data_IF_593222964245
#
_entry.id   IF_593222964245
#
_cell.length_a   1.000
_cell.length_b   1.000
_cell.length_c   1.000
_cell.angle_alpha   90.00
_cell.angle_beta   90.00
_cell.angle_gamma   90.00
#
_symmetry.space_group_name_H-M   'P 1'
#
loop_
_entity.id
_entity.type
_entity.pdbx_description
1 polymer ?
#
# COMPACT_ATOMS: atom_id res chain seq x y z
N UNK A 1 -52.86 62.71 2.82
CA UNK A 1 -53.09 61.17 2.02
C UNK A 1 -51.31 60.50 2.26
N UNK A 2 -51.73 60.04 3.01
CA UNK A 2 -50.38 58.61 3.27
C UNK A 2 -50.58 57.24 3.65
N UNK A 3 -50.93 56.81 2.16
CA UNK A 3 -51.33 55.30 1.87
C UNK A 3 -50.86 54.89 0.92
N UNK A 4 -49.91 53.81 0.62
CA UNK A 4 -49.07 54.00 -0.50
C UNK A 4 -47.83 53.32 -0.24
N UNK A 5 -46.97 53.81 0.69
CA UNK A 5 -45.80 52.79 0.73
C UNK A 5 -45.64 51.67 1.86
N UNK A 6 -46.24 51.44 2.46
CA UNK A 6 -46.21 50.33 2.92
C UNK A 6 -46.46 49.19 2.26
N UNK A 7 -47.66 48.98 1.18
CA UNK A 7 -47.88 47.99 0.52
C UNK A 7 -47.17 47.82 -0.33
N UNK A 8 -46.93 48.41 -1.24
CA UNK A 8 -45.04 48.52 -1.95
C UNK A 8 -44.04 47.81 -1.73
N UNK A 9 -44.32 47.71 -0.15
CA UNK A 9 -42.97 47.65 0.48
C UNK A 9 -43.04 45.72 0.95
N UNK A 10 -44.29 45.53 1.04
CA UNK A 10 -44.49 44.02 1.09
C UNK A 10 -44.99 43.20 -0.29
N UNK A 11 -45.64 43.73 -1.08
CA UNK A 11 -45.09 43.06 -2.35
C UNK A 11 -43.73 43.04 -3.01
N UNK A 12 -42.50 44.69 -2.93
CA UNK A 12 -40.96 43.82 -2.74
C UNK A 12 -40.71 42.74 -1.70
N UNK A 13 -41.13 42.48 -0.96
CA UNK A 13 -40.76 41.74 0.48
C UNK A 13 -41.04 40.24 0.03
N UNK A 14 -42.57 40.19 -0.73
CA UNK A 14 -43.23 39.05 -1.29
C UNK A 14 -42.20 37.82 -2.51
N UNK A 15 -41.99 39.46 -3.84
CA UNK A 15 -41.64 39.37 -5.18
C UNK A 15 -40.13 38.63 -4.97
N UNK A 16 -39.17 39.34 -3.99
CA UNK A 16 -38.14 39.26 -3.25
C UNK A 16 -37.93 37.56 -2.60
N UNK A 17 -38.98 36.90 -1.74
CA UNK A 17 -39.54 35.55 -1.14
C UNK A 17 -39.60 34.98 -2.64
N UNK A 18 -40.19 35.00 -3.20
CA UNK A 18 -40.63 34.33 -4.50
C UNK A 18 -39.39 34.16 -5.77
N UNK A 19 -38.64 34.90 -5.67
CA UNK A 19 -37.37 35.16 -6.12
C UNK A 19 -36.03 34.35 -5.72
N UNK A 20 -36.20 33.95 -4.52
CA UNK A 20 -35.48 33.36 -3.69
C UNK A 20 -36.26 31.83 -3.53
N UNK A 21 -37.39 31.59 -3.30
CA UNK A 21 -37.97 30.52 -4.13
C UNK A 21 -37.73 29.51 -5.17
N UNK A 22 -37.65 30.77 -6.15
CA UNK A 22 -37.53 30.11 -7.61
C UNK A 22 -36.18 29.67 -8.60
N UNK A 23 -34.99 30.38 -7.04
CA UNK A 23 -33.77 29.60 -7.32
C UNK A 23 -33.88 28.27 -6.91
N UNK A 24 -34.07 27.26 -7.92
CA UNK A 24 -33.58 26.25 -7.69
C UNK A 24 -32.11 26.09 -7.72
N UNK A 25 -31.77 26.17 -6.46
CA UNK A 25 -30.18 25.85 -6.08
C UNK A 25 -30.52 24.47 -6.91
N UNK A 26 -30.05 23.96 -7.88
CA UNK A 26 -29.61 22.48 -8.40
C UNK A 26 -28.97 22.22 -6.88
N UNK A 27 -29.14 21.62 -5.72
CA UNK A 27 -28.92 20.63 -5.77
C UNK A 27 -27.95 19.78 -6.09
N UNK A 28 -27.22 19.80 -6.50
CA UNK A 28 -25.92 19.33 -7.01
C UNK A 28 -25.91 18.11 -5.41
N UNK A 29 -26.78 17.18 -5.24
CA UNK A 29 -25.92 15.90 -4.42
C UNK A 29 -24.30 16.06 -4.54
N UNK A 30 -23.49 16.75 -3.62
CA UNK A 30 -22.31 16.46 -3.81
C UNK A 30 -22.82 15.33 -2.81
N UNK A 31 -22.57 14.37 -3.55
CA UNK A 31 -22.42 12.89 -3.09
C UNK A 31 -21.39 13.51 -2.34
N UNK A 32 -21.07 12.91 -0.87
CA UNK A 32 -19.47 13.02 -0.06
C UNK A 32 -18.99 12.02 -1.16
N UNK A 33 -17.89 12.05 -1.96
CA UNK A 33 -16.57 11.59 -1.98
C UNK A 33 -16.66 10.40 -1.09
N UNK A 34 -17.46 9.07 -1.84
CA UNK A 34 -17.13 7.74 -0.56
C UNK A 34 -15.47 7.66 -0.28
N UNK A 35 -14.52 8.20 -0.52
CA UNK A 35 -13.14 8.45 -0.60
C UNK A 35 -13.14 9.19 0.57
N UNK A 36 -13.34 10.35 0.79
CA UNK A 36 -12.84 11.30 2.18
C UNK A 36 -13.84 10.81 3.02
N UNK A 37 -15.21 10.13 2.98
CA UNK A 37 -15.74 9.29 3.85
C UNK A 37 -15.13 7.85 4.61
N UNK A 38 -13.91 7.00 3.61
CA UNK A 38 -13.44 6.22 4.40
C UNK A 38 -11.90 6.74 5.00
N UNK A 39 -11.35 7.47 4.51
CA UNK A 39 -10.06 8.35 5.53
C UNK A 39 -10.61 9.06 6.22
N UNK A 40 -11.81 10.04 6.54
CA UNK A 40 -11.85 10.31 7.78
C UNK A 40 -12.24 9.49 8.61
N UNK A 41 -12.97 8.51 8.35
CA UNK A 41 -13.36 7.06 9.20
C UNK A 41 -12.50 6.31 10.05
N UNK A 42 -11.09 6.33 8.80
CA UNK A 42 -9.58 5.68 9.51
C UNK A 42 -9.20 6.27 10.17
N UNK A 43 -9.26 7.74 10.54
CA UNK A 43 -8.86 8.83 11.31
C UNK A 43 -9.33 9.19 12.39
N UNK A 44 -11.26 8.71 12.32
CA UNK A 44 -11.38 8.91 13.51
C UNK A 44 -11.20 7.78 14.38
N UNK A 45 -11.23 6.37 13.84
CA UNK A 45 -10.91 4.93 14.20
C UNK A 45 -9.35 5.75 14.77
N UNK A 46 -8.38 5.76 14.31
CA UNK A 46 -7.18 5.49 15.18
C UNK A 46 -7.46 6.42 15.94
N UNK A 47 -8.21 7.72 15.97
CA UNK A 47 -8.21 9.09 17.27
C UNK A 47 -8.94 8.35 18.29
N UNK A 48 -9.82 7.88 18.26
CA UNK A 48 -10.77 7.16 19.33
C UNK A 48 -10.14 5.71 19.99
N UNK A 49 -9.22 4.97 19.16
CA UNK A 49 -8.26 4.13 19.52
C UNK A 49 -7.43 3.92 20.36
N UNK A 50 -7.72 3.76 21.96
CA UNK A 50 -6.47 3.88 23.35
C UNK A 50 -5.98 2.43 23.36
N UNK A 51 -6.55 1.62 23.05
CA UNK A 51 -6.02 0.14 23.03
C UNK A 51 -6.45 -0.99 21.69
N UNK A 52 -5.81 -1.90 21.97
CA UNK A 52 -5.70 -2.96 20.81
C UNK A 52 -7.07 -3.13 21.28
N UNK A 53 -7.84 -3.90 19.91
CA UNK A 53 -8.73 -4.50 19.42
C UNK A 53 -8.74 -6.01 19.80
N UNK A 54 -9.03 -6.96 21.08
CA UNK A 54 -9.18 -8.15 21.35
C UNK A 54 -9.80 -8.68 19.81
N UNK A 55 -9.09 -10.07 19.61
CA UNK A 55 -9.75 -10.85 18.25
C UNK A 55 -9.04 -12.20 18.21
N UNK A 56 -10.66 -13.04 18.74
CA UNK A 56 -10.14 -14.46 18.61
C UNK A 56 -10.25 -14.93 17.88
N UNK A 57 -10.21 -14.54 16.25
CA UNK A 57 -9.65 -15.70 15.29
C UNK A 57 -8.50 -15.70 15.01
N UNK A 58 -7.98 -16.85 14.73
CA UNK A 58 -6.53 -17.09 14.25
C UNK A 58 -5.87 -16.59 12.80
N UNK A 59 -4.50 -15.91 12.69
CA UNK A 59 -3.86 -15.26 11.81
C UNK A 59 -3.66 -16.50 10.50
N UNK A 60 -4.39 -16.22 9.83
CA UNK A 60 -4.48 -16.98 8.34
C UNK A 60 -2.99 -16.35 7.54
N UNK A 61 -1.92 -17.20 7.15
CA UNK A 61 -0.65 -16.57 6.67
C UNK A 61 -0.10 -17.61 5.27
N UNK A 62 -0.32 -17.08 4.38
CA UNK A 62 -0.05 -17.33 2.82
C UNK A 62 1.21 -17.16 2.88
N UNK A 63 2.03 -18.09 2.98
CA UNK A 63 3.17 -17.72 2.55
C UNK A 63 3.76 -18.00 0.93
N UNK A 64 4.89 -17.56 0.60
CA UNK A 64 5.61 -17.46 -0.99
C UNK A 64 6.05 -18.89 -0.88
N UNK A 65 6.68 -19.03 -0.28
CA UNK A 65 7.52 -20.58 -0.11
C UNK A 65 6.38 -21.40 1.18
N UNK A 66 5.69 -22.33 0.55
CA UNK A 66 5.14 -23.59 1.26
C UNK A 66 5.69 -23.98 1.95
N UNK A 67 7.29 -24.17 1.65
CA UNK A 67 7.94 -25.12 2.84
C UNK A 67 8.59 -24.20 4.03
N UNK A 68 8.53 -23.17 3.48
CA UNK A 68 9.29 -22.34 4.81
C UNK A 68 8.83 -22.73 6.05
N UNK A 69 9.35 -22.86 7.16
CA UNK A 69 8.64 -22.78 8.33
C UNK A 69 7.96 -21.60 9.10
N UNK A 70 6.88 -21.33 9.31
CA UNK A 70 5.96 -20.46 9.81
C UNK A 70 6.60 -20.15 11.36
N UNK A 71 7.09 -19.11 11.63
CA UNK A 71 7.83 -18.60 12.62
C UNK A 71 6.64 -17.64 13.54
N UNK A 72 6.61 -17.74 14.62
CA UNK A 72 5.60 -16.99 15.19
C UNK A 72 6.42 -16.79 16.63
N UNK A 73 6.19 -15.49 16.91
CA UNK A 73 6.86 -14.77 18.31
C UNK A 73 6.00 -14.74 19.12
N UNK A 74 6.66 -14.48 20.67
CA UNK A 74 5.31 -14.67 21.73
C UNK A 74 5.54 -13.42 22.36
N UNK A 75 7.39 -13.13 22.47
CA UNK A 75 7.96 -11.52 22.95
C UNK A 75 8.24 -10.86 21.93
N UNK A 76 8.62 -9.68 22.65
CA UNK A 76 9.57 -8.68 21.63
C UNK A 76 10.80 -8.94 21.48
N UNK A 77 11.19 -9.84 22.76
CA UNK A 77 13.03 -10.18 23.03
C UNK A 77 12.89 -11.12 22.02
N UNK A 78 12.20 -12.38 21.40
CA UNK A 78 12.58 -13.30 20.77
C UNK A 78 12.92 -12.59 19.38
N UNK A 79 12.45 -11.17 18.97
CA UNK A 79 13.03 -10.99 17.91
C UNK A 79 14.31 -9.77 17.61
N UNK A 80 15.06 -9.81 18.64
CA UNK A 80 16.09 -9.47 18.51
C UNK A 80 16.51 -8.23 17.96
N UNK A 81 15.44 -7.46 19.16
CA UNK A 81 15.35 -5.57 18.20
C UNK A 81 16.84 -5.33 19.00
N UNK A 82 17.31 -4.42 18.24
CA UNK A 82 17.91 -2.78 18.64
C UNK A 82 17.82 -2.51 20.58
N UNK A 83 18.76 -2.99 21.43
CA UNK A 83 18.52 -1.71 22.37
C UNK A 83 17.11 -0.46 22.49
N UNK A 84 17.73 0.07 21.83
CA UNK A 84 17.25 1.47 21.68
C UNK A 84 16.07 1.36 21.37
N UNK A 85 15.62 0.40 20.34
CA UNK A 85 14.20 0.13 19.73
C UNK A 85 13.23 -0.99 20.25
N UNK A 86 13.71 -1.35 21.35
CA UNK A 86 13.09 -2.63 22.22
C UNK A 86 12.83 -1.67 23.40
N UNK A 87 13.31 -0.59 24.28
CA UNK A 87 13.45 0.21 24.83
C UNK A 87 12.15 1.13 24.55
N UNK A 88 12.05 1.74 23.18
CA UNK A 88 10.99 2.49 22.53
C UNK A 88 9.54 1.48 22.06
N UNK A 89 9.64 0.66 22.22
CA UNK A 89 8.25 -0.23 22.30
C UNK A 89 7.77 -0.39 23.92
N UNK A 90 8.80 -0.98 24.62
CA UNK A 90 8.01 -0.69 26.29
C UNK A 90 7.73 0.67 26.51
N UNK A 91 8.42 1.63 26.54
CA UNK A 91 8.17 2.80 26.59
C UNK A 91 7.06 3.64 25.89
N UNK A 92 6.10 2.47 24.58
CA UNK A 92 5.06 3.04 24.35
C UNK A 92 3.62 1.92 25.28
N UNK A 93 3.92 1.30 26.32
CA UNK A 93 3.32 0.43 26.74
C UNK A 93 2.65 -0.99 26.14
N UNK A 94 3.77 -1.42 24.97
CA UNK A 94 3.93 -2.79 24.24
C UNK A 94 4.61 -3.85 24.77
N UNK A 95 3.77 -4.23 26.15
CA UNK A 95 4.19 -5.60 26.83
C UNK A 95 5.14 -6.73 26.24
N UNK A 96 3.65 -6.79 24.85
CA UNK A 96 3.78 -8.49 24.15
C UNK A 96 3.16 -7.85 22.89
N UNK A 97 3.67 -8.57 21.57
CA UNK A 97 3.35 -8.87 20.88
C UNK A 97 1.71 -8.50 20.70
N UNK A 98 0.88 -8.25 19.37
CA UNK A 98 -0.16 -8.54 18.99
C UNK A 98 -0.51 -9.76 17.98
N UNK A 99 -1.37 -10.02 17.72
CA UNK A 99 -1.74 -11.43 17.63
C UNK A 99 -1.45 -10.89 16.12
N UNK A 100 -1.49 -9.99 14.92
CA UNK A 100 -1.08 -9.76 13.67
C UNK A 100 0.49 -9.13 13.65
N UNK A 101 0.98 -8.83 14.75
CA UNK A 101 2.68 -8.87 14.80
C UNK A 101 3.41 -10.19 15.36
N UNK A 102 2.51 -10.61 15.79
CA UNK A 102 3.53 -12.25 16.42
C UNK A 102 3.87 -12.99 14.97
N UNK A 103 3.12 -13.04 13.82
CA UNK A 103 3.40 -13.40 12.50
C UNK A 103 3.82 -12.12 11.49
N UNK A 104 3.17 -11.15 11.63
CA UNK A 104 4.11 -9.93 10.69
C UNK A 104 5.39 -9.88 11.02
N UNK A 105 5.96 -9.50 12.40
CA UNK A 105 7.14 -9.02 12.31
C UNK A 105 8.56 -10.11 12.35
N UNK A 106 8.30 -11.39 12.32
CA UNK A 106 9.54 -12.63 12.23
C UNK A 106 9.58 -11.92 10.38
N UNK A 107 8.32 -12.52 10.21
CA UNK A 107 8.51 -12.33 8.77
C UNK A 107 8.95 -10.84 7.89
N UNK A 108 8.84 -9.53 8.70
CA UNK A 108 9.82 -8.43 8.31
C UNK A 108 10.83 -8.11 8.55
N UNK A 109 11.24 -8.73 9.73
CA UNK A 109 12.69 -8.88 10.40
C UNK A 109 13.36 -9.99 9.74
N UNK A 110 12.89 -11.06 8.88
CA UNK A 110 13.85 -11.87 8.44
C UNK A 110 15.01 -11.45 7.70
N UNK A 111 15.91 -11.90 7.41
CA UNK A 111 16.91 -12.26 7.04
C UNK A 111 17.44 -13.15 5.95
N UNK A 112 17.26 -12.88 4.29
CA UNK A 112 17.12 -11.59 3.64
C UNK A 112 15.69 -11.10 4.30
N UNK A 113 15.19 -9.92 3.98
CA UNK A 113 14.05 -9.14 4.29
C UNK A 113 13.06 -9.90 3.22
N UNK A 114 11.32 -10.04 3.52
CA UNK A 114 10.78 -10.88 2.58
C UNK A 114 9.63 -9.27 2.84
N UNK A 115 8.96 -9.33 1.54
CA UNK A 115 7.61 -8.70 1.32
C UNK A 115 6.43 -9.22 1.81
N UNK A 116 5.44 -8.93 2.76
CA UNK A 116 4.51 -8.72 3.47
C UNK A 116 2.93 -7.84 2.86
N UNK A 117 2.00 -8.33 2.57
CA UNK A 117 0.59 -7.91 2.83
C UNK A 117 0.16 -8.81 4.21
N UNK A 118 -0.28 -7.48 4.35
CA UNK A 118 -0.88 -8.33 5.74
C UNK A 118 -2.18 -7.06 6.13
N UNK A 119 -3.31 -7.94 6.24
CA UNK A 119 -5.12 -7.70 6.51
C UNK A 119 -5.31 -8.09 7.78
N UNK A 120 -5.66 -7.05 8.40
CA UNK A 120 -6.16 -6.87 9.85
C UNK A 120 -7.26 -5.78 9.77
N UNK A 121 -7.95 -5.59 10.70
CA UNK A 121 -8.59 -4.39 11.29
C UNK A 121 -8.10 -3.12 11.89
N UNK A 122 -8.51 -2.06 11.86
CA UNK A 122 -7.79 -0.99 12.73
C UNK A 122 -7.72 -1.53 14.26
N UNK A 123 -6.63 -0.98 15.01
CA UNK A 123 -6.51 -1.16 16.12
C UNK A 123 -6.09 -2.27 16.72
N UNK A 124 -5.50 -3.53 15.34
CA UNK A 124 -4.61 -4.69 15.41
C UNK A 124 -3.27 -4.29 15.97
N UNK A 125 -2.82 -3.10 15.47
CA UNK A 125 -1.13 -2.88 16.02
C UNK A 125 -0.65 -2.98 14.40
N UNK A 126 -0.94 -2.67 13.22
CA UNK A 126 -0.39 -2.86 12.02
C UNK A 126 0.16 -2.09 12.23
N UNK A 127 0.64 -0.40 12.79
CA UNK A 127 1.03 0.67 12.59
C UNK A 127 2.27 -0.23 12.99
N UNK A 128 2.09 -0.12 14.74
CA UNK A 128 3.45 -0.45 15.29
C UNK A 128 4.19 -1.65 14.74
N UNK A 129 3.57 -2.84 14.10
CA UNK A 129 4.39 -3.41 13.28
C UNK A 129 5.36 -2.61 11.85
N UNK A 130 4.77 -1.59 11.48
CA UNK A 130 5.61 -1.12 10.46
C UNK A 130 6.63 -0.22 10.74
N UNK A 131 6.18 -0.04 12.02
CA UNK A 131 7.18 1.01 12.39
C UNK A 131 8.56 0.35 12.84
N UNK A 132 7.99 -0.42 13.41
CA UNK A 132 9.23 -1.29 13.92
C UNK A 132 9.98 -2.18 13.55
N UNK A 133 9.42 -2.32 11.89
CA UNK A 133 10.20 -2.60 10.86
C UNK A 133 11.31 -1.69 10.63
N UNK A 134 10.81 -0.77 10.21
CA UNK A 134 11.17 0.50 9.58
C UNK A 134 12.74 0.92 10.31
N UNK A 135 12.28 1.28 11.46
CA UNK A 135 12.79 1.91 12.91
C UNK A 135 14.54 0.51 12.71
N UNK A 136 13.75 -1.16 12.71
CA UNK A 136 15.10 -1.57 12.68
C UNK A 136 16.09 -1.75 11.62
N UNK A 137 15.77 -1.43 10.37
CA UNK A 137 16.41 -1.26 9.00
C UNK A 137 17.38 -0.08 8.85
N UNK A 138 16.82 0.86 9.78
CA UNK A 138 17.47 2.33 9.58
C UNK A 138 18.90 2.70 9.95
N UNK A 139 19.53 3.01 9.58
CA UNK A 139 21.10 3.56 10.11
C UNK A 139 21.23 4.78 10.80
N UNK A 140 20.78 5.19 11.72
CA UNK A 140 21.24 7.03 11.79
C UNK A 140 22.44 7.74 12.02
N UNK A 141 23.58 6.94 11.65
CA UNK A 141 24.75 7.44 10.78
C UNK A 141 24.97 7.86 9.23
N UNK A 142 23.90 7.21 8.83
CA UNK A 142 23.57 7.61 7.46
C UNK A 142 22.49 8.48 6.64
N UNK A 143 22.66 9.80 6.88
CA UNK A 143 22.11 11.25 6.86
C UNK A 143 21.03 11.58 5.32
N UNK A 144 20.12 10.59 5.22
CA UNK A 144 19.95 10.62 3.58
C UNK A 144 18.35 9.60 4.03
N UNK A 145 17.07 9.56 3.45
CA UNK A 145 16.08 8.92 3.70
C UNK A 145 16.73 7.43 3.18
N UNK A 146 16.46 6.49 4.13
CA UNK A 146 16.61 5.02 3.97
C UNK A 146 15.03 4.27 3.97
N UNK A 147 13.80 5.04 4.94
CA UNK A 147 12.50 4.33 5.10
C UNK A 147 11.62 5.43 4.58
N UNK A 148 10.91 4.44 3.34
CA UNK A 148 9.41 5.81 3.10
C UNK A 148 8.16 5.31 3.63
N UNK A 149 7.55 5.68 3.82
CA UNK A 149 5.98 5.37 4.46
C UNK A 149 4.76 6.57 3.64
N UNK A 150 4.31 6.12 2.92
CA UNK A 150 3.07 6.27 1.83
C UNK A 150 1.88 6.72 3.12
N UNK A 151 1.16 7.42 3.43
CA UNK A 151 -0.39 7.75 3.79
C UNK A 151 -1.40 8.62 3.09
N UNK A 152 -2.33 7.64 3.11
CA UNK A 152 -3.79 8.26 1.83
C UNK A 152 -3.87 9.70 2.45
N UNK A 153 -3.68 10.14 3.39
CA UNK A 153 -4.09 11.88 3.79
C UNK A 153 -3.08 12.04 4.57
N UNK A 154 -3.16 13.67 4.79
CA UNK A 154 -2.06 14.61 5.75
C UNK A 154 -2.27 14.49 7.09
N UNK A 155 -3.73 13.75 7.48
CA UNK A 155 -3.46 13.74 9.17
C UNK A 155 -3.04 12.10 9.18
N UNK A 156 -3.29 11.22 8.37
CA UNK A 156 -3.10 10.11 8.94
C UNK A 156 -1.36 10.37 8.78
N UNK A 157 -1.15 10.73 7.91
CA UNK A 157 0.79 11.22 7.76
C UNK A 157 1.22 11.88 9.10
N UNK A 158 0.70 12.62 9.82
CA UNK A 158 1.21 12.78 11.11
C UNK A 158 0.41 11.90 12.32
N UNK A 159 -0.81 11.47 12.11
CA UNK A 159 -0.80 10.13 12.91
C UNK A 159 0.15 9.35 13.34
N UNK A 160 1.03 8.81 11.65
CA UNK A 160 2.03 7.65 12.04
C UNK A 160 3.00 8.15 12.16
N UNK A 161 3.18 9.43 11.85
CA UNK A 161 4.29 10.30 12.35
C UNK A 161 5.05 10.42 13.84
N UNK A 162 3.75 10.59 14.65
CA UNK A 162 3.97 10.26 15.88
C UNK A 162 4.44 9.11 16.23
N UNK A 163 3.74 7.86 15.74
CA UNK A 163 4.51 6.51 16.73
C UNK A 163 5.89 6.26 15.93
N UNK A 164 6.19 6.83 15.10
CA UNK A 164 7.74 6.96 14.76
C UNK A 164 8.63 7.58 15.44
N UNK A 165 8.11 8.38 16.07
CA UNK A 165 8.88 9.80 16.50
C UNK A 165 8.47 9.17 18.46
N UNK A 166 7.67 8.78 18.91
CA UNK A 166 7.53 8.00 20.07
C UNK A 166 8.37 6.62 20.29
N UNK A 167 8.08 5.62 18.94
CA UNK A 167 9.10 4.29 19.27
C UNK A 167 10.66 4.70 18.91
N UNK A 168 10.79 5.43 18.19
CA UNK A 168 11.86 5.87 17.70
C UNK A 168 13.03 6.89 18.66
N UNK A 169 12.50 7.30 19.63
CA UNK A 169 13.20 8.44 20.68
C UNK A 169 14.19 8.12 21.50
N UNK A 170 14.04 6.80 21.39
CA UNK A 170 15.66 6.26 22.38
C UNK A 170 16.97 6.46 21.09
N UNK A 171 16.52 6.87 19.66
CA UNK A 171 17.59 6.99 18.45
C UNK A 171 17.52 8.48 18.16
N UNK A 172 19.23 8.89 19.09
CA UNK A 172 19.28 10.80 19.18
C UNK A 172 19.41 11.15 17.97
N UNK A 173 19.85 10.42 16.61
CA UNK A 173 20.39 11.28 15.83
C UNK A 173 19.07 10.58 14.29
N UNK A 174 17.97 9.80 14.74
CA UNK A 174 17.02 9.52 14.33
C UNK A 174 15.74 11.01 13.92
N UNK A 175 15.75 11.12 12.76
CA UNK A 175 14.86 11.96 12.14
C UNK A 175 14.32 11.68 11.46
N UNK A 176 12.95 12.28 11.39
CA UNK A 176 11.59 12.37 10.38
C UNK A 176 11.28 13.72 9.78
N UNK A 177 11.12 13.44 7.79
CA UNK A 177 10.68 14.46 7.62
C UNK A 177 9.08 13.85 6.77
N UNK A 178 8.75 14.81 6.77
CA UNK A 178 7.13 14.75 6.13
C UNK A 178 7.19 15.42 4.89
N UNK A 179 6.63 14.53 3.89
CA UNK A 179 6.47 15.46 2.44
C UNK A 179 5.48 15.31 2.11
N UNK A 180 4.18 16.17 2.61
CA UNK A 180 3.05 16.88 2.69
C UNK A 180 2.81 17.49 1.93
N UNK A 181 1.38 17.78 1.56
CA UNK A 181 1.52 19.13 1.21
C UNK A 181 1.51 21.09 1.87
N UNK A 182 1.79 21.66 1.51
CA UNK A 182 2.63 22.76 2.79
C UNK A 182 3.79 22.97 3.26
N UNK A 183 4.46 21.65 3.39
CA UNK A 183 5.79 21.77 3.26
C UNK A 183 6.59 22.52 1.84
N UNK A 184 7.84 23.50 2.41
CA UNK A 184 8.27 23.69 1.23
C UNK A 184 9.74 23.93 1.60
N UNK A 185 10.46 23.00 0.46
CA UNK A 185 11.96 23.28 0.54
C UNK A 185 12.35 23.87 -0.55
N UNK A 186 13.62 24.11 -0.81
CA UNK A 186 14.47 24.85 -1.74
C UNK A 186 14.81 24.11 -2.68
N UNK A 187 14.83 24.20 -3.81
CA UNK A 187 14.86 23.54 -5.34
C UNK A 187 16.54 23.67 -5.03
N UNK A 188 17.02 21.94 -5.23
CA UNK A 188 18.30 21.94 -5.24
C UNK A 188 19.09 21.44 -3.25
N UNK A 189 18.22 21.76 -2.55
CA UNK A 189 18.06 20.56 -1.02
C UNK A 189 17.86 19.05 -1.45
N UNK A 190 18.54 18.86 -0.18
CA UNK A 190 18.46 17.35 -0.06
C UNK A 190 17.90 16.97 1.39
N UNK A 191 17.17 16.21 1.23
CA UNK A 191 16.49 15.74 2.69
C UNK A 191 17.53 15.04 3.45
N UNK A 192 17.90 15.30 4.52
CA UNK A 192 18.64 14.37 5.60
C UNK A 192 18.49 13.31 6.64
N UNK A 193 16.81 13.60 6.41
CA UNK A 193 15.99 13.17 7.64
C UNK A 193 16.31 11.30 6.96
N UNK A 194 16.32 10.32 8.12
CA UNK A 194 16.51 8.89 7.57
C UNK A 194 15.07 8.66 7.15
N UNK A 195 13.68 8.79 7.52
CA UNK A 195 12.50 8.49 7.61
C UNK A 195 11.70 9.70 6.24
N UNK A 196 10.80 9.72 5.64
CA UNK A 196 10.10 9.95 5.19
C UNK A 196 9.22 9.74 5.19
N UNK A 197 7.79 10.32 5.85
CA UNK A 197 6.34 9.75 5.59
C UNK A 197 5.52 10.97 5.08
N UNK A 198 4.60 10.69 4.18
CA UNK A 198 4.27 11.82 2.97
C UNK A 198 2.95 10.67 2.07
N UNK A 199 1.88 12.02 1.78
CA UNK A 199 1.30 11.56 0.73
C UNK A 199 1.90 11.43 -0.48
N UNK A 200 1.13 10.50 -1.79
CA UNK A 200 1.55 10.63 -2.58
C UNK A 200 1.97 11.03 -3.60
N UNK A 201 0.85 12.01 -3.40
CA UNK A 201 1.48 13.21 -4.83
C UNK A 201 2.64 14.02 -4.17
N UNK A 202 2.87 14.71 -2.93
CA UNK A 202 3.90 15.00 -2.52
C UNK A 202 5.26 14.66 -2.21
N UNK A 203 5.19 13.24 -2.09
CA UNK A 203 6.14 11.94 -2.42
C UNK A 203 6.59 11.93 -3.60
N UNK A 204 5.57 11.99 -4.96
CA UNK A 204 6.03 11.77 -5.87
C UNK A 204 6.90 12.75 -6.78
N UNK A 205 6.46 14.11 -5.77
CA UNK A 205 7.40 15.10 -6.33
C UNK A 205 8.82 15.57 -5.78
N UNK A 206 8.83 14.92 -4.79
CA UNK A 206 10.33 14.97 -3.98
C UNK A 206 10.95 14.16 -4.38
N UNK A 207 10.66 12.57 -4.97
CA UNK A 207 11.38 11.96 -5.94
C UNK A 207 11.56 12.38 -7.18
N UNK A 208 10.57 12.61 -8.22
CA UNK A 208 10.95 12.93 -9.15
C UNK A 208 11.40 14.26 -10.05
N UNK A 209 10.26 15.16 -9.56
CA UNK A 209 10.62 16.62 -9.80
C UNK A 209 11.51 17.50 -9.08
N UNK A 210 11.48 17.11 -7.89
CA UNK A 210 12.48 18.37 -6.88
C UNK A 210 13.51 17.30 -6.39
N UNK A 211 13.97 16.10 -7.04
CA UNK A 211 14.90 15.39 -6.35
C UNK A 211 15.54 15.07 -5.13
N UNK A 212 14.61 16.45 -4.15
CA UNK A 212 14.97 15.83 -2.96
C UNK A 212 14.93 14.46 -2.14
N UNK A 213 15.03 13.46 -2.72
CA UNK A 213 14.58 12.16 -2.10
C UNK A 213 15.90 11.25 -3.29
N UNK A 214 16.47 10.64 -3.06
CA UNK A 214 17.12 9.28 -3.96
C UNK A 214 16.55 7.91 -3.82
N UNK A 215 15.23 7.72 -4.46
CA UNK A 215 14.87 6.71 -4.43
C UNK A 215 15.49 5.25 -4.13
N UNK A 216 16.33 5.35 -4.83
CA UNK A 216 17.41 3.92 -4.83
C UNK A 216 18.28 3.30 -3.85
N UNK A 217 18.13 4.72 -2.61
CA UNK A 217 18.51 4.14 -1.60
C UNK A 217 17.47 3.85 -0.20
N UNK A 218 16.36 3.78 -0.72
CA UNK A 218 15.23 3.58 0.33
C UNK A 218 15.36 2.10 0.48
N UNK A 219 15.29 1.25 1.38
CA UNK A 219 15.36 -0.13 2.49
C UNK A 219 14.05 -0.55 2.86
N UNK A 220 13.55 0.29 3.34
CA UNK A 220 12.27 -0.40 3.60
C UNK A 220 10.84 0.86 2.68
N UNK A 221 9.97 -0.05 1.79
CA UNK A 221 8.77 0.90 1.34
C UNK A 221 7.27 0.56 2.25
N UNK A 222 6.67 1.42 2.56
CA UNK A 222 5.08 1.35 3.11
C UNK A 222 3.91 1.88 2.85
N UNK A 223 3.37 0.84 2.37
CA UNK A 223 1.77 1.10 1.98
C UNK A 223 0.71 1.41 2.80
N UNK A 224 0.21 2.61 3.89
CA UNK A 224 -0.64 2.34 4.93
C UNK A 224 -2.12 2.56 4.08
N UNK A 225 -2.87 1.97 4.81
CA UNK A 225 -3.98 1.56 5.03
C UNK A 225 -4.74 1.64 2.93
N UNK A 226 -3.82 0.76 2.30
CA UNK A 226 -4.00 0.66 1.00
C UNK A 226 -5.44 0.73 0.39
N UNK A 227 -6.18 0.27 0.98
CA UNK A 227 -7.86 0.23 0.62
C UNK A 227 -8.38 2.03 0.74
N UNK A 228 -7.91 2.60 1.47
CA UNK A 228 -8.06 3.99 1.44
C UNK A 228 -7.35 4.47 -0.35
N UNK A 229 -5.98 4.08 -0.07
CA UNK A 229 -4.96 4.50 -0.91
C UNK A 229 -5.46 4.21 -2.54
N UNK A 230 -6.02 3.04 -2.63
CA UNK A 230 -6.61 2.77 -3.69
C UNK A 230 -8.21 3.55 -4.05
N UNK A 231 -8.90 4.18 -3.57
CA UNK A 231 -10.12 4.73 -3.60
C UNK A 231 -9.93 6.33 -3.76
N UNK A 232 -8.74 6.64 -3.53
CA UNK A 232 -8.41 7.84 -3.48
C UNK A 232 -8.03 8.44 -5.02
N UNK A 233 -8.66 9.20 -5.85
CA UNK A 233 -8.54 9.28 -7.12
C UNK A 233 -6.81 9.81 -7.11
N UNK A 234 -5.78 8.79 -8.49
CA UNK A 234 -4.43 8.93 -8.73
C UNK A 234 -3.56 8.43 -7.40
N UNK A 235 -3.99 8.48 -6.59
CA UNK A 235 -2.84 7.84 -5.34
C UNK A 235 -2.76 6.67 -5.53
N UNK A 236 -3.21 5.66 -6.20
CA UNK A 236 -2.84 4.54 -7.21
C UNK A 236 -1.80 4.33 -7.50
N UNK A 237 -1.95 5.03 -9.02
CA UNK A 237 -0.70 5.24 -10.30
C UNK A 237 0.51 6.42 -9.30
N UNK A 238 0.06 7.02 -9.03
CA UNK A 238 1.20 8.02 -7.80
C UNK A 238 2.10 6.69 -7.04
N UNK A 239 1.50 5.97 -6.33
CA UNK A 239 1.97 5.24 -5.30
C UNK A 239 2.74 3.83 -6.17
N UNK A 240 2.52 3.55 -7.29
CA UNK A 240 2.72 2.53 -8.47
C UNK A 240 4.04 3.22 -8.56
N UNK A 241 4.23 4.40 -9.06
CA UNK A 241 5.29 5.33 -9.71
C UNK A 241 6.30 5.39 -8.50
N UNK A 242 5.98 5.53 -7.42
CA UNK A 242 7.04 5.64 -6.77
C UNK A 242 7.83 4.52 -6.18
N UNK A 243 7.38 3.68 -6.23
CA UNK A 243 7.54 1.79 -5.66
C UNK A 243 8.56 1.56 -7.09
N UNK A 244 8.16 2.02 -8.60
CA UNK A 244 9.25 1.60 -9.53
C UNK A 244 10.38 2.39 -9.65
N UNK A 245 10.51 3.90 -9.28
CA UNK A 245 11.64 4.14 -9.36
C UNK A 245 12.97 3.96 -8.58
N UNK A 246 12.36 3.64 -6.99
CA UNK A 246 13.23 2.50 -5.88
C UNK A 246 13.61 0.79 -6.39
N UNK A 247 12.79 0.36 -7.45
CA UNK A 247 13.62 -1.13 -7.93
C UNK A 247 14.47 -0.45 -8.38
N UNK A 248 15.95 -1.74 -8.12
CA UNK A 248 17.51 -2.35 -9.28
C UNK A 248 16.68 -2.70 -9.69
N UNK A 249 17.16 -2.97 -11.32
CA UNK A 249 16.75 -3.82 -12.14
C UNK A 249 17.55 -5.55 -11.76
N UNK A 250 16.42 -6.04 -11.38
CA UNK A 250 16.95 -7.44 -11.00
C UNK A 250 16.09 -8.28 -12.59
N UNK A 251 17.52 -9.66 -12.76
CA UNK A 251 16.34 -10.44 -13.67
C UNK A 251 14.68 -11.24 -13.17
N UNK A 252 13.94 -11.32 -14.19
CA UNK A 252 12.55 -11.57 -13.63
C UNK A 252 12.93 -13.30 -12.91
N UNK A 253 12.72 -13.97 -12.64
CA UNK A 253 12.54 -15.35 -12.04
C UNK A 253 10.58 -15.59 -11.92
N UNK A 254 10.46 -16.74 -12.85
CA UNK A 254 9.21 -16.95 -12.00
C UNK A 254 8.46 -17.60 -11.21
N UNK A 255 7.74 -17.07 -10.40
CA UNK A 255 7.43 -17.86 -8.84
C UNK A 255 7.96 -16.84 -7.92
N UNK A 256 7.71 -15.55 -8.27
CA UNK A 256 7.88 -13.99 -7.03
C UNK A 256 6.84 -13.82 -6.28
N UNK A 257 5.95 -14.41 -5.68
CA UNK A 257 5.01 -14.58 -5.57
C UNK A 257 5.12 -13.12 -3.81
N UNK A 258 4.27 -12.49 -3.39
CA UNK A 258 4.07 -11.68 -2.12
C UNK A 258 3.47 -12.80 -0.96
N UNK A 259 3.99 -12.82 0.43
CA UNK A 259 3.32 -13.40 2.05
C UNK A 259 2.30 -13.09 2.31
N UNK A 260 1.28 -13.23 2.28
CA UNK A 260 -0.17 -12.46 2.65
C UNK A 260 -0.07 -13.13 4.55
N UNK A 261 -0.18 -12.07 5.19
CA UNK A 261 -0.75 -12.29 6.72
C UNK A 261 -1.73 -12.19 6.71
N UNK A 262 -3.20 -12.27 7.34
CA UNK A 262 -4.28 -11.88 6.85
C UNK A 262 -5.29 -12.54 8.23
N UNK A 263 -5.75 -11.52 9.47
CA UNK A 263 -7.07 -12.29 10.22
C UNK A 263 -8.30 -12.06 9.91
N UNK A 264 -9.03 -13.54 9.83
CA UNK A 264 -10.04 -12.91 9.08
C UNK A 264 -11.37 -11.85 9.47
N UNK A 265 -11.30 -11.18 8.76
CA UNK A 265 -12.18 -10.33 8.79
C UNK A 265 -12.70 -9.28 7.75
N UNK A 266 -14.26 -9.25 6.82
CA UNK A 266 -14.45 -8.80 5.57
C UNK A 266 -14.25 -7.64 5.57
N UNK A 267 -14.27 -7.05 6.56
CA UNK A 267 -13.92 -4.65 6.53
C UNK A 267 -12.78 -4.72 7.18
N UNK A 268 -11.73 -5.59 7.20
CA UNK A 268 -10.36 -5.13 7.42
C UNK A 268 -9.77 -4.48 6.26
N UNK A 269 -9.18 -3.31 6.59
CA UNK A 269 -8.13 -2.48 5.79
C UNK A 269 -6.76 -3.40 5.22
N UNK A 270 -6.18 -3.46 4.33
CA UNK A 270 -5.14 -3.72 4.06
C UNK A 270 -3.85 -2.73 4.50
N UNK A 271 -2.88 -3.22 4.67
CA UNK A 271 -1.44 -2.81 4.77
C UNK A 271 -0.40 -3.59 3.96
N UNK A 272 0.24 -2.90 3.10
CA UNK A 272 0.96 -3.29 1.99
C UNK A 272 2.54 -3.11 2.39
N UNK A 273 3.45 -4.32 2.57
CA UNK A 273 4.34 -4.05 2.90
C UNK A 273 5.69 -4.57 2.07
N UNK A 274 6.76 -4.08 1.52
CA UNK A 274 7.56 -4.44 0.79
C UNK A 274 8.84 -3.71 -0.10
N UNK A 275 9.59 -4.50 -0.77
CA UNK A 275 10.49 -4.08 -1.42
C UNK A 275 9.78 -4.53 -2.72
N UNK A 276 8.56 -4.14 -3.20
CA UNK A 276 7.36 -4.63 -4.25
C UNK A 276 7.68 -4.39 -5.57
N UNK A 277 7.19 -5.41 -6.10
CA UNK A 277 7.06 -5.69 -7.59
C UNK A 277 5.61 -5.52 -7.64
N UNK A 278 4.94 -4.85 -8.81
CA UNK A 278 3.86 -5.62 -8.85
C UNK A 278 3.29 -6.22 -10.18
N UNK A 279 2.40 -7.41 -9.65
CA UNK A 279 1.51 -8.21 -10.34
C UNK A 279 0.42 -7.54 -10.82
N UNK A 280 0.77 -7.05 -11.86
CA UNK A 280 -0.58 -6.51 -12.97
C UNK A 280 -1.32 -8.06 -13.36
N UNK A 281 -2.91 -8.10 -13.04
CA UNK A 281 -3.46 -8.70 -13.46
C UNK A 281 -4.58 -7.38 -14.36
N UNK A 282 -4.45 -7.53 -15.61
CA UNK A 282 -5.24 -6.68 -16.71
C UNK A 282 -6.17 -8.07 -16.57
N UNK A 283 -7.50 -7.92 -16.99
CA UNK A 283 -8.71 -8.87 -16.42
C UNK A 283 -8.73 -9.89 -17.22
N UNK A 284 -9.63 -10.80 -16.66
CA UNK A 284 -10.65 -11.73 -17.16
C UNK A 284 -11.50 -12.10 -15.79
N UNK A 285 -12.84 -11.79 -16.74
CA UNK A 285 -13.79 -12.57 -15.88
C UNK A 285 -14.54 -13.44 -16.55
N UNK A 286 -13.93 -14.48 -16.26
CA UNK A 286 -14.41 -16.01 -16.83
C UNK A 286 -15.38 -16.42 -15.96
N UNK A 287 -16.48 -16.23 -15.96
CA UNK A 287 -18.03 -16.84 -15.86
C UNK A 287 -17.94 -17.73 -15.49
N UNK A 288 -17.48 -18.99 -14.77
CA UNK A 288 -17.86 -20.09 -14.30
C UNK A 288 -18.82 -20.65 -14.29
N UNK A 289 -19.73 -21.53 -14.99
CA UNK A 289 -20.64 -21.80 -14.87
C UNK A 289 -20.75 -22.74 -14.50
N UNK A 290 -22.24 -23.77 -13.12
CA UNK A 290 -21.60 -24.77 -12.85
C UNK A 290 -22.20 -25.84 -13.22
N UNK A 291 -21.10 -26.75 -12.83
CA UNK A 291 -20.71 -28.84 -12.82
C UNK A 291 -21.93 -29.32 -12.99
N UNK A 292 -22.93 -29.52 -13.99
CA UNK A 292 -23.29 -31.36 -14.13
C UNK A 292 -22.88 -32.17 -14.82
N UNK A 293 -21.64 -33.41 -14.53
CA UNK A 293 -22.21 -34.30 -14.17
C UNK A 293 -22.44 -35.53 -15.26
N UNK A 294 -21.83 -36.20 -15.31
CA UNK A 294 -21.57 -37.60 -16.30
C UNK A 294 -20.32 -38.08 -17.47
N UNK A 295 -20.26 -39.09 -17.10
CA UNK A 295 -18.72 -40.50 -16.74
C UNK A 295 -17.93 -40.46 -17.85
N UNK A 296 -16.99 -40.74 -17.61
CA UNK A 296 -15.91 -41.08 -18.98
C UNK A 296 -16.03 -42.36 -18.92
N UNK A 297 -15.29 -42.52 -20.75
CA UNK A 297 -14.88 -43.86 -21.22
C UNK A 297 -13.81 -43.60 -21.77
N UNK A 298 -12.79 -44.91 -21.51
CA UNK A 298 -11.50 -45.34 -22.00
C UNK A 298 -11.34 -45.73 -22.82
N UNK A 299 -10.41 -46.11 -23.59
CA UNK A 299 -9.66 -47.02 -24.44
C UNK A 299 -9.78 -46.74 -25.96
N UNK A 300 -8.75 -47.08 -26.79
CA UNK A 300 -7.78 -46.74 -26.50
C UNK A 300 -6.45 -47.04 -28.47
N UNK A 301 -5.53 -46.60 -28.54
CA UNK A 301 -4.57 -46.10 -29.76
C UNK A 301 -4.34 -47.56 -30.38
N UNK A 302 -4.54 -47.60 -31.82
CA UNK A 302 -3.51 -48.44 -32.47
C UNK A 302 -2.50 -47.90 -33.87
N UNK A 303 -1.44 -47.45 -34.22
CA UNK A 303 0.23 -47.91 -35.24
C UNK A 303 -1.53 -48.35 -36.59
N UNK A 304 -0.78 -47.93 -37.78
CA UNK A 304 0.59 -47.50 -38.55
C UNK A 304 -0.02 -47.49 -39.78
N UNK A 305 0.85 -46.74 -40.80
CA UNK A 305 1.43 -47.24 -41.94
C UNK A 305 1.93 -46.52 -42.95
N UNK A 306 3.02 -46.42 -43.58
CA UNK A 306 3.79 -45.61 -44.95
C UNK A 306 2.79 -46.59 -45.85
N UNK A 307 3.25 -46.24 -47.37
CA UNK A 307 4.72 -46.64 -48.27
C UNK A 307 5.45 -45.37 -48.63
N UNK A 308 6.45 -45.47 -48.96
CA UNK A 308 7.46 -45.83 -50.09
C UNK A 308 8.03 -45.00 -50.97
N UNK A 309 9.12 -45.39 -52.28
CA UNK A 309 10.18 -45.13 -51.92
C UNK A 309 10.90 -44.10 -53.18
N UNK A 310 11.83 -44.38 -53.49
CA UNK A 310 12.88 -44.10 -54.90
C UNK A 310 12.99 -42.86 -55.86
N UNK A 311 14.26 -42.77 -55.89
CA UNK A 311 15.53 -42.67 -56.11
C UNK A 311 16.28 -41.22 -56.65
N UNK A 312 17.39 -41.76 -56.66
CA UNK A 312 19.02 -41.11 -57.21
C UNK A 312 18.91 -39.75 -57.79
N UNK A 313 20.24 -38.63 -57.52
CA UNK A 313 21.44 -38.88 -58.16
C UNK A 313 21.22 -37.17 -58.04
N UNK A 314 23.34 -37.10 -58.69
CA UNK A 314 23.59 -35.61 -57.90
C UNK A 314 24.09 -34.32 -59.04
N UNK A 315 24.42 -33.45 -58.51
CA UNK A 315 25.74 -32.44 -59.03
C UNK A 315 24.79 -31.04 -59.44
N UNK A 316 26.18 -30.42 -59.01
CA UNK A 316 26.92 -29.44 -59.24
C UNK A 316 25.42 -27.95 -59.79
N UNK A 317 25.57 -26.83 -59.64
CA UNK A 317 26.30 -25.62 -59.34
C UNK A 317 25.90 -24.38 -59.92
N UNK A 318 26.87 -23.34 -59.25
CA UNK A 318 26.53 -22.02 -60.00
C UNK A 318 25.75 -21.17 -60.37
N UNK A 319 25.96 -20.15 -59.31
CA UNK A 319 25.12 -18.57 -59.63
C UNK A 319 25.87 -18.09 -60.94
N UNK A 320 25.50 -16.89 -61.48
CA UNK A 320 24.75 -15.83 -61.33
C UNK A 320 23.62 -15.13 -62.33
N UNK A 321 23.00 -13.91 -62.00
CA UNK A 321 22.68 -12.85 -62.71
C UNK A 321 21.11 -12.49 -62.11
N UNK A 322 21.10 -10.87 -61.49
CA UNK A 322 20.72 -9.94 -62.09
C UNK A 322 19.88 -10.00 -62.76
N UNK A 323 18.31 -9.49 -62.33
CA UNK A 323 17.45 -8.36 -62.88
C UNK A 323 16.48 -7.82 -61.51
#
# INVERSE_FOLDING_TARGET
MATDSWALAVDEQEAAAESLSNLHLKEEKIKPDANEDRAAQSLLNKLIRSNLVDNTNQVEVLQRDPNSPLYSVKSFEELRLKPQLLQGVYAMGFNRPSKIQENALPLMLAEPPQNLIAQSQSGTGKTAAFVLAMLSQVEPANRYPQCLCLSPTYELALQTGKVIEQMGKFYPELKLAYAVRGNKLERGQKISEHIVIGTPGTVLDWCAKLKFIDPKKIKVFVLDEADVMIATQGHQDQSIRIQSMGQKPRPFKPGQGETLARVPDPNSPGVLFGNLHIAGKEGDVTRTKASRGGPRRTYPSPRSLGPGPLREGPWRGALPGTH
#
